data_IF_848943857166
#
_entry.id   IF_848943857166
#
_cell.length_a   1.000
_cell.length_b   1.000
_cell.length_c   1.000
_cell.angle_alpha   90.00
_cell.angle_beta   90.00
_cell.angle_gamma   90.00
#
_symmetry.space_group_name_H-M   'P 1'
#
loop_
_entity.id
_entity.type
_entity.pdbx_description
1 polymer ?
#
# COMPACT_ATOMS: atom_id res chain seq x y z
N UNK A 1 17.54 -5.96 -4.35
CA UNK A 1 16.63 -5.11 -5.09
C UNK A 1 15.29 -4.77 -4.40
N UNK A 2 14.67 -3.68 -3.64
CA UNK A 2 13.65 -3.12 -3.54
C UNK A 2 12.69 -3.21 -4.69
N UNK A 3 11.78 -3.82 -4.87
CA UNK A 3 10.89 -4.23 -6.07
C UNK A 3 9.96 -2.51 -5.81
N UNK A 4 10.05 -1.73 -6.86
CA UNK A 4 9.34 -0.90 -7.40
C UNK A 4 8.10 -0.44 -6.73
N UNK A 5 8.00 0.51 -5.89
CA UNK A 5 6.20 0.69 -5.53
C UNK A 5 5.58 0.20 -5.98
N UNK A 6 4.19 -0.18 -6.01
CA UNK A 6 2.70 -0.80 -6.65
C UNK A 6 1.71 0.42 -5.99
N UNK A 7 0.67 0.54 -6.41
CA UNK A 7 -0.32 1.81 -5.94
C UNK A 7 -0.64 0.81 -4.31
N UNK A 8 -0.68 -0.29 -4.33
CA UNK A 8 -0.95 -0.94 -3.29
C UNK A 8 -0.11 -0.85 -2.00
N UNK A 9 1.47 -1.17 -2.35
CA UNK A 9 2.22 -0.37 -1.37
C UNK A 9 2.56 0.42 -1.11
N UNK A 10 2.10 1.27 -1.77
CA UNK A 10 2.10 2.87 -1.67
C UNK A 10 1.14 3.39 -0.57
N UNK A 11 -0.22 2.67 -0.68
CA UNK A 11 -1.06 2.66 0.49
C UNK A 11 -0.73 1.76 1.69
N UNK A 12 -0.29 0.68 1.29
CA UNK A 12 -0.27 -0.01 2.55
C UNK A 12 1.08 0.24 3.28
N UNK A 13 1.88 0.88 2.89
CA UNK A 13 2.85 1.92 3.35
C UNK A 13 2.49 2.75 4.63
N UNK A 14 1.14 3.56 4.75
CA UNK A 14 0.69 4.45 5.72
C UNK A 14 -0.17 4.04 6.88
N UNK A 15 -1.08 2.56 6.07
CA UNK A 15 -2.12 1.78 6.70
C UNK A 15 -1.50 1.09 7.66
N UNK A 16 -0.19 0.17 7.18
CA UNK A 16 0.52 -0.29 8.04
C UNK A 16 0.49 -0.20 9.66
N UNK A 17 1.26 1.10 9.12
CA UNK A 17 2.21 1.76 10.34
C UNK A 17 1.06 2.02 10.95
N UNK A 18 -0.22 2.48 10.79
CA UNK A 18 -1.30 2.90 11.80
C UNK A 18 -1.53 1.55 12.17
N UNK A 19 -1.54 0.53 11.52
CA UNK A 19 -2.27 -0.68 12.10
C UNK A 19 -1.30 -1.28 13.48
N UNK A 20 -0.39 -1.09 12.93
CA UNK A 20 1.42 -1.88 13.80
C UNK A 20 1.25 -0.70 15.35
N UNK A 21 0.62 0.47 15.03
CA UNK A 21 0.71 1.17 16.25
C UNK A 21 -0.43 0.55 17.08
N UNK A 22 -1.97 1.16 16.67
CA UNK A 22 -3.12 0.19 17.40
C UNK A 22 -3.21 -1.24 17.55
N UNK A 23 -2.21 -2.03 17.22
CA UNK A 23 -2.38 -3.25 17.39
C UNK A 23 -0.44 -3.82 18.01
N UNK A 24 -0.30 -3.48 18.97
CA UNK A 24 1.24 -3.43 19.07
C UNK A 24 1.22 -5.29 19.25
N UNK A 25 2.42 -6.04 19.02
CA UNK A 25 2.35 -7.63 18.39
C UNK A 25 1.67 -7.96 17.98
N UNK A 26 0.83 -7.76 16.89
CA UNK A 26 0.28 -8.22 15.65
C UNK A 26 1.17 -8.76 14.87
N UNK A 27 1.42 -10.39 14.06
CA UNK A 27 2.36 -10.30 12.92
C UNK A 27 2.47 -9.27 12.36
N UNK A 28 3.22 -9.05 11.74
CA UNK A 28 3.35 -8.26 9.63
C UNK A 28 2.62 -9.21 8.89
N UNK A 29 2.61 -10.60 8.94
CA UNK A 29 1.83 -11.39 8.27
C UNK A 29 0.27 -11.28 8.39
N UNK A 30 -0.12 -11.12 9.40
CA UNK A 30 -1.95 -10.76 9.74
C UNK A 30 -2.39 -9.30 9.08
N UNK A 31 -1.21 -8.21 9.51
CA UNK A 31 -1.54 -7.45 9.16
C UNK A 31 -1.52 -7.08 7.26
N UNK A 32 -0.78 -7.68 6.76
CA UNK A 32 -0.90 -7.56 5.50
C UNK A 32 -2.08 -8.62 4.41
N UNK A 33 -2.90 -9.37 5.50
CA UNK A 33 -3.58 -10.33 5.13
C UNK A 33 -5.08 -9.31 4.99
N UNK A 34 -4.79 -8.62 5.94
CA UNK A 34 -5.84 -7.10 6.23
C UNK A 34 -5.85 -6.42 5.29
N UNK A 35 -4.64 -5.51 5.09
CA UNK A 35 -4.59 -4.88 4.42
C UNK A 35 -4.94 -5.18 2.97
N UNK A 36 -4.90 -6.27 2.46
CA UNK A 36 -5.08 -6.92 1.05
C UNK A 36 -6.65 -6.92 0.71
N UNK A 37 -6.97 -7.08 2.26
CA UNK A 37 -8.49 -7.46 1.83
C UNK A 37 -9.06 -5.92 2.04
N UNK A 38 -8.74 -4.94 3.04
CA UNK A 38 -9.66 -3.23 2.62
C UNK A 38 -9.03 -2.83 1.44
N UNK A 39 -8.06 -3.03 1.02
CA UNK A 39 -7.49 -2.90 -0.55
C UNK A 39 -8.58 -3.06 -1.62
N UNK A 40 -8.56 -4.53 -1.59
CA UNK A 40 -9.34 -5.04 -2.26
C UNK A 40 -11.62 -4.51 -2.32
N UNK A 41 -11.35 -3.72 -1.12
CA UNK A 41 -12.89 -3.69 -0.59
C UNK A 41 -12.95 -1.91 -1.17
N UNK A 42 -11.48 -1.17 -1.02
CA UNK A 42 -11.34 0.23 -1.81
C UNK A 42 -12.23 0.65 -3.19
N UNK A 43 -13.06 1.81 -3.09
CA UNK A 43 -13.51 1.81 -4.21
C UNK A 43 -12.41 2.42 -5.51
N UNK A 44 -12.50 2.17 -7.00
CA UNK A 44 -11.76 2.90 -7.94
C UNK A 44 -11.43 4.22 -7.35
N UNK A 45 -12.45 4.72 -7.00
CA UNK A 45 -11.77 6.37 -7.18
C UNK A 45 -11.03 6.69 -5.47
N UNK A 46 -11.20 5.67 -4.62
CA UNK A 46 -10.15 5.72 -3.48
C UNK A 46 -8.56 5.05 -3.75
N UNK A 47 -8.97 4.57 -4.68
CA UNK A 47 -7.52 4.08 -5.64
C UNK A 47 -6.77 4.70 -6.56
N UNK A 48 -7.81 5.37 -7.27
CA UNK A 48 -7.01 6.00 -8.32
C UNK A 48 -5.67 7.02 -7.50
N UNK A 49 -5.73 7.81 -6.49
CA UNK A 49 -4.52 8.56 -6.76
C UNK A 49 -3.17 7.89 -6.33
N UNK A 50 -3.21 6.22 -5.88
CA UNK A 50 -2.19 5.61 -5.63
C UNK A 50 -1.38 5.02 -6.97
N UNK A 51 -2.85 4.65 -8.13
CA UNK A 51 -2.16 4.34 -9.04
C UNK A 51 -1.53 5.57 -10.21
N UNK A 52 -1.93 7.05 -10.14
CA UNK A 52 -1.72 7.91 -10.49
C UNK A 52 -0.16 8.14 -10.09
N UNK A 53 0.71 7.89 -8.55
CA UNK A 53 1.66 7.90 -8.18
C UNK A 53 2.36 6.56 -8.17
N UNK A 54 1.92 5.65 -8.81
CA UNK A 54 2.59 4.42 -9.11
C UNK A 54 3.16 4.85 -10.51
N UNK A 55 2.24 5.15 -11.53
CA UNK A 55 3.04 6.01 -12.75
C UNK A 55 4.02 6.85 -12.58
N UNK A 56 3.70 8.00 -12.16
CA UNK A 56 4.63 8.74 -11.48
C UNK A 56 6.08 8.21 -11.00
N UNK A 57 5.82 7.47 -10.07
CA UNK A 57 7.34 6.50 -9.42
C UNK A 57 8.03 5.75 -11.17
N UNK A 58 7.45 4.99 -11.49
CA UNK A 58 7.35 4.16 -12.65
C UNK A 58 8.00 5.03 -13.95
N UNK A 59 7.10 6.31 -14.22
CA UNK A 59 8.18 7.08 -15.00
C UNK A 59 9.55 7.63 -14.71
N UNK A 60 9.44 8.20 -13.38
CA UNK A 60 10.82 8.65 -12.64
C UNK A 60 11.86 7.43 -13.10
N UNK A 61 11.42 6.12 -12.24
CA UNK A 61 12.70 5.25 -12.33
C UNK A 61 13.21 4.77 -13.54
N UNK A 62 12.41 4.92 -14.85
CA UNK A 62 12.34 4.76 -16.29
C UNK A 62 13.76 5.62 -17.60
N UNK A 63 14.15 6.57 -16.44
CA UNK A 63 15.33 7.73 -16.44
C UNK A 63 16.56 7.29 -15.93
#
# INVERSE_FOLDING_TARGET
LRKPMNAFMLWARGERRELLKLHAGVHNSSISILLGLKWNKMTENDKRPYYEEQLKLTKMHRE
#
